data_IF_669844705782
#
_entry.id   IF_669844705782
#
_cell.length_a   1.000
_cell.length_b   1.000
_cell.length_c   1.000
_cell.angle_alpha   90.00
_cell.angle_beta   90.00
_cell.angle_gamma   90.00
#
_symmetry.space_group_name_H-M   'P 1'
#
loop_
_entity.id
_entity.type
_entity.pdbx_description
1 polymer ?
#
# COMPACT_ATOMS: atom_id res chain seq x y z
N UNK A 1 -31.14 4.09 -11.38
CA UNK A 1 -29.71 4.51 -10.66
C UNK A 1 -29.70 4.03 -9.39
N UNK A 2 -30.57 3.16 -8.63
CA UNK A 2 -30.43 2.30 -7.22
C UNK A 2 -29.25 1.29 -7.89
N UNK A 3 -29.25 0.52 -8.27
CA UNK A 3 -28.66 -0.72 -8.42
C UNK A 3 -27.31 -1.06 -8.46
N UNK A 4 -26.23 0.33 -9.18
CA UNK A 4 -24.86 0.61 -9.56
C UNK A 4 -24.74 0.15 -8.14
N UNK A 5 -24.55 0.76 -6.88
CA UNK A 5 -24.25 0.33 -5.49
C UNK A 5 -24.30 -1.17 -4.63
N UNK A 6 -25.02 -1.70 -5.18
CA UNK A 6 -25.43 -2.91 -4.09
C UNK A 6 -24.22 -4.18 -4.75
N UNK A 7 -23.57 -4.12 -5.61
CA UNK A 7 -22.62 -5.18 -5.80
C UNK A 7 -20.84 -4.44 -5.46
N UNK A 8 -20.88 -3.35 -4.71
CA UNK A 8 -19.75 -2.59 -4.88
C UNK A 8 -19.64 -2.91 -3.73
N UNK A 9 -20.94 -2.94 -2.73
CA UNK A 9 -20.70 -2.89 -1.13
C UNK A 9 -20.03 -4.14 -0.54
N UNK A 10 -19.72 -4.90 -1.21
CA UNK A 10 -18.77 -6.68 -0.31
C UNK A 10 -17.58 -6.12 -0.54
N UNK A 11 -17.10 -6.18 -2.10
CA UNK A 11 -16.29 -5.54 -2.27
C UNK A 11 -15.24 -4.56 -1.87
N UNK A 12 -16.25 -3.11 -1.47
CA UNK A 12 -15.71 -2.12 -1.00
C UNK A 12 -15.58 -2.20 0.22
N UNK A 13 -16.22 -3.33 1.15
CA UNK A 13 -16.16 -3.73 2.48
C UNK A 13 -15.02 -4.67 2.72
N UNK A 14 -15.16 -5.59 1.71
CA UNK A 14 -13.71 -6.68 2.12
C UNK A 14 -12.33 -6.16 1.83
N UNK A 15 -11.73 -4.99 1.12
CA UNK A 15 -10.71 -4.70 0.52
C UNK A 15 -10.05 -3.64 1.92
N UNK A 16 -10.64 -2.77 2.12
CA UNK A 16 -10.74 -2.30 3.42
C UNK A 16 -10.31 -3.22 4.76
N UNK A 17 -11.15 -4.64 4.53
CA UNK A 17 -10.91 -5.35 5.96
C UNK A 17 -9.85 -6.15 5.39
N UNK A 18 -9.95 -6.49 4.33
CA UNK A 18 -8.46 -7.56 4.38
C UNK A 18 -7.00 -6.47 4.32
N UNK A 19 -7.00 -4.76 4.20
CA UNK A 19 -6.13 -4.20 4.15
C UNK A 19 -5.85 -3.97 5.63
N UNK A 20 -6.79 -3.89 6.26
CA UNK A 20 -7.02 -3.89 7.71
C UNK A 20 -6.70 -5.12 8.62
N UNK A 21 -6.96 -6.36 8.10
CA UNK A 21 -6.19 -7.60 8.38
C UNK A 21 -4.79 -7.82 8.10
N UNK A 22 -4.18 -7.07 7.66
CA UNK A 22 -2.95 -6.67 6.73
C UNK A 22 -1.94 -4.93 7.36
N UNK A 23 -2.51 -4.83 8.32
CA UNK A 23 -2.40 -3.48 8.68
C UNK A 23 -0.79 -3.42 9.29
N UNK A 24 -0.24 -2.43 9.33
CA UNK A 24 1.54 -2.40 9.53
C UNK A 24 1.39 -2.52 11.20
N UNK A 25 -0.05 -1.98 12.30
CA UNK A 25 -0.24 -2.48 13.27
C UNK A 25 0.02 -3.82 13.90
N UNK A 26 -0.60 -4.46 13.40
CA UNK A 26 -0.73 -5.95 13.83
C UNK A 26 0.92 -6.94 13.75
N UNK A 27 1.50 -5.94 12.49
CA UNK A 27 2.61 -6.90 12.86
C UNK A 27 3.61 -6.66 13.68
N UNK A 28 3.57 -5.02 13.97
CA UNK A 28 4.60 -4.48 14.86
C UNK A 28 3.48 -4.97 16.37
N UNK A 29 2.64 -5.19 16.98
CA UNK A 29 2.35 -5.92 17.63
C UNK A 29 2.60 -7.20 17.87
N UNK A 30 2.79 -8.28 16.95
CA UNK A 30 3.69 -9.59 16.82
C UNK A 30 4.79 -9.71 17.17
N UNK A 31 5.75 -8.51 16.37
CA UNK A 31 7.05 -8.16 16.58
C UNK A 31 7.26 -8.05 18.66
N UNK A 32 6.66 -6.77 18.71
CA UNK A 32 6.63 -6.97 19.94
C UNK A 32 6.42 -7.95 21.10
N UNK A 33 5.45 -8.89 20.91
CA UNK A 33 5.63 -9.81 21.86
C UNK A 33 6.37 -11.25 22.04
N UNK A 34 7.03 -11.57 20.54
CA UNK A 34 7.70 -12.22 20.11
C UNK A 34 9.13 -11.85 20.37
N UNK A 35 9.76 -10.40 19.79
CA UNK A 35 10.81 -10.06 19.94
C UNK A 35 11.66 -9.44 20.64
N UNK A 36 10.68 -9.04 21.69
CA UNK A 36 10.57 -8.26 22.79
C UNK A 36 11.82 -9.76 23.72
N UNK A 37 12.53 -8.96 24.65
CA UNK A 37 13.65 -10.24 25.33
C UNK A 37 13.22 -10.36 26.46
N UNK A 38 11.88 -9.19 27.30
CA UNK A 38 10.98 -9.90 28.65
C UNK A 38 9.94 -10.62 28.49
N UNK A 39 9.35 -10.83 27.07
CA UNK A 39 8.73 -11.99 27.06
C UNK A 39 9.15 -13.82 26.51
N UNK A 40 10.57 -13.47 26.28
CA UNK A 40 11.22 -14.70 25.40
C UNK A 40 11.65 -14.87 27.06
N UNK A 41 11.93 -14.55 27.61
CA UNK A 41 12.60 -15.47 28.79
C UNK A 41 11.96 -16.27 29.83
N UNK A 42 10.27 -16.07 29.14
CA UNK A 42 9.21 -16.82 29.86
C UNK A 42 8.96 -18.11 28.46
N UNK A 43 9.55 -17.49 27.58
CA UNK A 43 9.19 -18.42 26.31
C UNK A 43 10.05 -20.05 26.00
N UNK A 44 11.07 -19.93 26.59
CA UNK A 44 12.24 -20.72 25.99
C UNK A 44 13.06 -21.04 27.57
N UNK A 45 12.78 -22.37 28.01
CA UNK A 45 13.17 -23.72 28.31
C UNK A 45 12.61 -24.38 26.98
N UNK A 46 12.94 -24.06 25.63
CA UNK A 46 12.70 -24.31 24.81
C UNK A 46 14.14 -24.52 23.43
N UNK A 47 14.71 -25.36 23.77
CA UNK A 47 16.52 -24.72 22.95
C UNK A 47 15.94 -24.92 21.26
N UNK A 48 15.26 -24.90 20.69
CA UNK A 48 15.17 -25.01 19.28
C UNK A 48 14.09 -24.06 18.01
N UNK A 49 13.59 -22.89 18.89
CA UNK A 49 12.85 -22.14 18.28
C UNK A 49 13.72 -20.79 18.41
N UNK A 50 14.26 -20.27 16.86
CA UNK A 50 14.43 -18.72 16.81
C UNK A 50 13.73 -17.89 16.84
N UNK A 51 13.05 -16.93 17.62
CA UNK A 51 11.47 -15.76 18.03
C UNK A 51 11.72 -15.31 16.36
N UNK A 52 12.89 -14.86 15.84
CA UNK A 52 12.17 -14.64 14.58
C UNK A 52 11.56 -15.54 13.20
N UNK A 53 11.99 -16.76 13.19
CA UNK A 53 11.47 -17.56 12.78
C UNK A 53 10.18 -17.91 13.03
N UNK A 54 9.46 -17.46 14.19
CA UNK A 54 8.33 -17.65 14.98
C UNK A 54 7.19 -16.29 14.18
N UNK A 55 7.70 -15.19 14.36
CA UNK A 55 7.66 -14.39 13.66
C UNK A 55 6.89 -13.92 12.19
N UNK A 56 7.84 -14.60 11.68
CA UNK A 56 7.96 -15.05 10.18
C UNK A 56 6.80 -15.46 9.88
N UNK A 57 6.94 -16.89 10.50
CA UNK A 57 5.56 -17.66 10.37
C UNK A 57 4.46 -17.36 10.64
N UNK A 58 3.95 -16.34 11.83
CA UNK A 58 2.73 -16.12 12.38
C UNK A 58 2.12 -15.05 10.73
N UNK A 59 3.33 -13.91 10.16
CA UNK A 59 3.19 -13.47 9.56
C UNK A 59 2.56 -13.89 8.03
N UNK A 60 3.02 -14.91 7.96
CA UNK A 60 2.40 -15.79 7.03
C UNK A 60 0.64 -16.49 7.09
N UNK A 61 0.00 -16.49 7.95
CA UNK A 61 -0.89 -16.96 8.60
C UNK A 61 -2.19 -16.64 7.46
N UNK A 62 -1.98 -15.32 7.67
CA UNK A 62 -3.45 -14.05 7.17
C UNK A 62 -2.93 -14.41 5.57
N UNK A 63 -2.25 -14.49 4.66
CA UNK A 63 -1.79 -14.90 3.42
C UNK A 63 -2.57 -16.49 3.22
N UNK A 64 -2.54 -17.41 4.03
CA UNK A 64 -3.13 -18.50 3.97
C UNK A 64 -4.41 -18.40 3.88
N UNK A 65 -5.03 -18.13 5.14
CA UNK A 65 -6.47 -17.39 5.44
C UNK A 65 -6.75 -16.71 4.02
N UNK A 66 -6.40 -15.95 3.36
CA UNK A 66 -7.11 -15.42 1.87
C UNK A 66 -6.96 -16.48 1.12
N UNK A 67 -6.19 -17.55 0.87
CA UNK A 67 -6.09 -18.03 0.22
C UNK A 67 -7.24 -19.11 0.11
N UNK A 68 -7.67 -19.58 1.60
CA UNK A 68 -8.74 -20.48 1.86
C UNK A 68 -9.96 -19.72 1.61
N UNK A 69 -10.07 -18.47 1.94
CA UNK A 69 -11.42 -17.50 1.67
C UNK A 69 -11.59 -17.13 0.22
N UNK A 70 -10.17 -17.22 -0.87
CA UNK A 70 -10.50 -17.03 -2.03
C UNK A 70 -11.24 -18.44 -2.84
N UNK A 71 -10.93 -19.21 -1.93
CA UNK A 71 -11.72 -20.81 -3.03
C UNK A 71 -13.48 -20.91 -2.15
N UNK A 72 -13.82 -19.71 -1.38
CA UNK A 72 -14.90 -19.90 -1.48
C UNK A 72 -15.51 -18.47 -2.22
N UNK A 73 -14.80 -17.73 -3.12
CA UNK A 73 -15.52 -16.90 -3.66
C UNK A 73 -15.99 -16.87 -4.98
N UNK A 74 -17.44 -17.03 -5.12
CA UNK A 74 -17.43 -16.94 -7.03
C UNK A 74 -16.98 -16.12 -8.02
N UNK A 75 -16.49 -16.64 -9.17
CA UNK A 75 -15.97 -15.86 -10.40
C UNK A 75 -16.95 -14.70 -10.76
N UNK A 76 -16.25 -13.61 -10.84
CA UNK A 76 -17.01 -12.11 -11.34
C UNK A 76 -17.80 -12.80 -12.67
N UNK A 77 -18.98 -12.25 -12.09
CA UNK A 77 -20.25 -11.77 -13.70
C UNK A 77 -19.61 -11.17 -14.71
N UNK A 78 -18.75 -10.04 -14.75
CA UNK A 78 -17.96 -9.46 -15.40
C UNK A 78 -17.76 -10.73 -16.80
N UNK A 79 -16.63 -11.79 -15.70
CA UNK A 79 -15.32 -12.85 -16.40
C UNK A 79 -16.29 -13.81 -17.48
N UNK A 80 -17.61 -14.20 -16.92
CA UNK A 80 -18.90 -15.17 -17.63
C UNK A 80 -19.07 -14.37 -18.63
N UNK A 81 -19.49 -12.80 -18.68
CA UNK A 81 -19.73 -12.46 -19.98
C UNK A 81 -18.51 -11.81 -20.63
N UNK A 82 -17.52 -11.82 -20.87
CA UNK A 82 -16.60 -11.97 -21.32
C UNK A 82 -16.48 -12.71 -22.34
N UNK A 83 -16.44 -14.41 -21.53
CA UNK A 83 -16.37 -15.37 -22.12
C UNK A 83 -17.52 -16.23 -22.58
N UNK A 84 -18.65 -15.33 -23.04
CA UNK A 84 -20.08 -15.54 -23.67
C UNK A 84 -20.83 -16.34 -22.95
N UNK A 85 -20.35 -16.55 -21.50
CA UNK A 85 -21.25 -17.24 -20.66
C UNK A 85 -22.45 -17.40 -19.82
N UNK A 86 -23.34 -16.24 -20.41
CA UNK A 86 -24.61 -15.90 -19.50
C UNK A 86 -25.65 -16.08 -18.37
N UNK A 87 -25.77 -17.63 -18.85
CA UNK A 87 -26.20 -18.62 -17.82
C UNK A 87 -25.37 -17.99 -16.68
N UNK A 88 -24.00 -18.71 -16.72
CA UNK A 88 -23.44 -18.81 -15.15
C UNK A 88 -22.89 -17.37 -14.43
N UNK A 89 -23.40 -16.19 -15.69
CA UNK A 89 -23.01 -14.82 -15.01
C UNK A 89 -24.79 -14.98 -14.12
N UNK A 90 -25.51 -15.09 -15.02
CA UNK A 90 -26.73 -15.25 -14.32
C UNK A 90 -27.13 -15.78 -12.84
N UNK A 91 -26.52 -16.65 -12.62
CA UNK A 91 -26.27 -17.53 -11.52
C UNK A 91 -25.88 -16.80 -10.31
N UNK A 92 -24.26 -16.13 -10.72
CA UNK A 92 -23.80 -15.27 -9.76
C UNK A 92 -24.23 -14.41 -9.39
N UNK A 93 -25.36 -13.77 -10.35
CA UNK A 93 -25.99 -12.44 -9.98
C UNK A 93 -26.88 -12.59 -9.02
N UNK A 94 -27.66 -13.89 -9.48
CA UNK A 94 -28.64 -14.05 -8.25
C UNK A 94 -28.13 -14.79 -6.95
N UNK A 95 -27.17 -15.28 -6.85
CA UNK A 95 -26.60 -15.45 -5.50
C UNK A 95 -26.31 -14.41 -4.85
N UNK A 96 -25.65 -13.36 -5.70
CA UNK A 96 -25.44 -11.91 -4.75
C UNK A 96 -26.70 -11.04 -4.48
N UNK A 97 -27.42 -10.72 -5.28
CA UNK A 97 -28.99 -10.61 -5.40
C UNK A 97 -29.63 -11.06 -3.83
N UNK A 98 -29.92 -12.67 -3.80
CA UNK A 98 -29.91 -13.46 -2.52
C UNK A 98 -29.16 -12.45 -1.48
N UNK A 99 -27.90 -12.89 -1.23
CA UNK A 99 -27.39 -12.32 -0.07
C UNK A 99 -27.56 -11.37 0.11
N UNK A 100 -27.42 -9.94 -0.69
CA UNK A 100 -27.90 -8.46 -0.53
C UNK A 100 -28.86 -8.26 0.20
N UNK A 101 -30.11 -8.86 -0.65
CA UNK A 101 -31.57 -8.22 -0.36
C UNK A 101 -32.11 -9.50 0.89
N UNK A 102 -31.82 -10.44 0.86
CA UNK A 102 -32.27 -11.96 1.80
C UNK A 102 -33.49 -12.33 0.84
N UNK A 103 -33.67 -12.12 -0.18
CA UNK A 103 -34.89 -12.60 -0.96
C UNK A 103 -34.54 -13.62 -2.01
N UNK A 104 -35.72 -14.39 -2.34
CA UNK A 104 -35.71 -15.47 -3.27
C UNK A 104 -35.15 -15.73 -4.01
N UNK A 105 -34.03 -16.49 -4.34
CA UNK A 105 -33.42 -16.63 -6.24
C UNK A 105 -34.51 -16.44 -7.10
N UNK A 106 -35.63 -16.58 -7.00
CA UNK A 106 -36.25 -16.81 -8.37
C UNK A 106 -37.15 -15.19 -8.74
N UNK A 107 -37.32 -14.28 -7.68
CA UNK A 107 -37.55 -13.27 -7.50
C UNK A 107 -36.42 -12.13 -8.18
N UNK A 108 -35.35 -12.71 -8.72
CA UNK A 108 -34.80 -11.98 -9.51
C UNK A 108 -34.47 -11.03 -10.79
N UNK A 109 -34.60 -9.58 -10.68
CA UNK A 109 -35.48 -8.88 -11.59
C UNK A 109 -35.27 -9.04 -12.99
N UNK A 110 -33.46 -9.26 -13.47
CA UNK A 110 -32.77 -9.05 -14.78
C UNK A 110 -33.19 -10.63 -15.45
N UNK A 111 -33.69 -10.13 -16.07
CA UNK A 111 -34.24 -11.42 -17.13
C UNK A 111 -33.12 -12.03 -18.73
N UNK A 112 -32.53 -10.52 -18.72
CA UNK A 112 -31.45 -10.80 -19.65
C UNK A 112 -30.68 -10.13 -20.18
N UNK A 113 -29.01 -10.57 -20.10
CA UNK A 113 -27.75 -9.83 -19.81
C UNK A 113 -27.43 -9.04 -21.43
N UNK A 114 -26.80 -7.60 -21.44
CA UNK A 114 -26.85 -7.39 -23.13
C UNK A 114 -25.91 -8.28 -23.70
N UNK A 115 -25.69 -7.95 -24.66
CA UNK A 115 -25.31 -9.12 -26.02
C UNK A 115 -25.66 -10.89 -26.28
N UNK A 116 -26.91 -11.35 -25.00
CA UNK A 116 -26.65 -12.61 -24.95
C UNK A 116 -27.72 -13.03 -26.49
N UNK A 117 -28.44 -12.32 -27.19
CA UNK A 117 -28.85 -12.09 -28.60
C UNK A 117 -28.07 -12.66 -29.80
N UNK A 118 -26.75 -11.93 -29.03
CA UNK A 118 -25.76 -12.02 -30.45
C UNK A 118 -24.61 -13.41 -30.24
N UNK A 119 -24.72 -14.51 -29.47
CA UNK A 119 -24.35 -15.27 -28.97
C UNK A 119 -24.68 -16.44 -30.33
N UNK A 120 -23.62 -16.51 -31.30
CA UNK A 120 -23.85 -17.28 -32.22
C UNK A 120 -22.79 -18.54 -31.59
N UNK A 121 -23.44 -19.64 -31.22
CA UNK A 121 -22.43 -20.96 -30.59
C UNK A 121 -21.06 -21.10 -31.73
N UNK A 122 -21.13 -20.79 -32.82
CA UNK A 122 -19.77 -21.26 -33.62
C UNK A 122 -18.63 -20.29 -33.42
N UNK A 123 -19.15 -19.28 -32.00
CA UNK A 123 -17.85 -18.39 -31.53
C UNK A 123 -17.03 -18.28 -30.50
N UNK A 124 -17.89 -19.66 -30.06
CA UNK A 124 -17.45 -20.38 -28.61
C UNK A 124 -16.48 -21.67 -29.40
N UNK A 125 -16.60 -22.25 -30.58
CA UNK A 125 -16.12 -23.34 -30.67
C UNK A 125 -14.90 -23.05 -31.65
N UNK A 126 -14.70 -22.28 -31.81
CA UNK A 126 -13.89 -21.40 -33.01
C UNK A 126 -12.37 -21.21 -31.65
N UNK A 127 -12.55 -20.32 -30.30
CA UNK A 127 -12.17 -20.28 -29.24
C UNK A 127 -11.50 -21.91 -28.94
N UNK A 128 -11.77 -22.78 -29.06
CA UNK A 128 -11.43 -24.18 -28.83
C UNK A 128 -10.59 -24.93 -30.02
N UNK A 129 -10.66 -24.54 -30.98
CA UNK A 129 -9.63 -24.74 -32.54
C UNK A 129 -8.33 -23.88 -32.74
N UNK A 130 -8.50 -23.17 -32.31
CA UNK A 130 -6.52 -22.28 -32.20
C UNK A 130 -5.95 -22.51 -31.41
N UNK A 131 -5.23 -22.86 -31.95
CA UNK A 131 -3.81 -23.53 -31.24
C UNK A 131 -3.17 -22.51 -29.96
N UNK A 132 -2.75 -23.39 -28.91
CA UNK A 132 -2.47 -22.67 -27.90
C UNK A 132 -1.17 -21.48 -28.20
N UNK A 133 -0.09 -21.33 -28.73
CA UNK A 133 0.55 -20.48 -29.14
C UNK A 133 -0.02 -19.58 -29.78
N UNK A 134 -0.74 -19.77 -30.75
CA UNK A 134 -1.31 -18.79 -31.35
C UNK A 134 -2.02 -17.56 -30.50
N UNK A 135 -2.94 -18.08 -29.28
CA UNK A 135 -3.65 -17.73 -28.94
C UNK A 135 -3.03 -17.03 -27.71
N UNK A 136 -1.44 -17.12 -27.74
CA UNK A 136 -0.76 -16.61 -26.30
C UNK A 136 0.37 -15.25 -27.05
N UNK A 137 0.24 -15.57 -28.46
CA UNK A 137 0.47 -14.66 -29.01
C UNK A 137 -0.38 -13.79 -29.47
N UNK A 138 -1.86 -13.55 -29.79
CA UNK A 138 -2.88 -12.92 -29.87
C UNK A 138 -3.08 -11.86 -29.05
N UNK A 139 -3.40 -12.76 -27.44
CA UNK A 139 -3.16 -12.09 -25.76
C UNK A 139 -2.50 -11.06 -26.01
N UNK A 140 -0.67 -11.48 -26.58
CA UNK A 140 0.49 -10.41 -25.99
C UNK A 140 0.26 -9.24 -26.96
N UNK A 141 -0.32 -9.32 -28.21
CA UNK A 141 -0.57 -8.79 -29.46
C UNK A 141 -1.32 -7.48 -28.84
N UNK A 142 -2.98 -7.77 -28.19
CA UNK A 142 -3.73 -7.35 -27.44
C UNK A 142 -3.04 -6.67 -26.38
N UNK A 143 -2.10 -7.12 -25.67
CA UNK A 143 -1.78 -6.25 -23.93
C UNK A 143 -0.80 -5.24 -25.01
N UNK A 144 0.11 -5.81 -26.26
CA UNK A 144 0.85 -4.20 -26.64
C UNK A 144 -0.13 -3.22 -27.57
N UNK A 145 -1.28 -3.22 -27.64
CA UNK A 145 -2.23 -2.63 -28.30
C UNK A 145 -2.31 -1.80 -27.21
N UNK A 146 -2.94 -2.11 -26.03
CA UNK A 146 -3.33 -1.40 -24.98
C UNK A 146 -2.43 -0.98 -24.60
N UNK A 147 -1.08 -1.26 -24.37
CA UNK A 147 0.10 -0.43 -23.79
C UNK A 147 -0.09 0.93 -24.90
N UNK A 148 0.26 0.89 -25.78
CA UNK A 148 0.33 1.45 -26.99
C UNK A 148 -1.00 2.91 -26.92
N UNK A 149 -2.15 2.28 -26.62
CA UNK A 149 -3.28 3.21 -26.38
C UNK A 149 -3.28 4.12 -25.09
N UNK A 150 -2.58 3.34 -24.15
CA UNK A 150 -2.23 4.05 -22.86
C UNK A 150 -0.74 5.44 -22.89
N UNK A 151 -0.02 5.02 -24.22
CA UNK A 151 1.38 5.55 -24.20
C UNK A 151 0.08 6.59 -25.58
N UNK A 152 -1.08 6.90 -25.87
CA UNK A 152 -1.62 8.06 -26.63
C UNK A 152 -2.38 9.64 -25.98
N UNK A 153 -2.58 10.74 -26.57
CA UNK A 153 -2.32 11.52 -25.76
C UNK A 153 -3.89 11.24 -25.55
N UNK A 154 -5.25 11.13 -24.97
CA UNK A 154 -4.69 12.40 -23.68
C UNK A 154 -4.39 11.57 -22.72
N UNK A 155 -3.91 10.44 -22.34
CA UNK A 155 -4.24 9.09 -21.29
C UNK A 155 -2.63 9.29 -21.09
N UNK A 156 -1.23 9.60 -21.57
CA UNK A 156 -0.38 9.21 -21.31
C UNK A 156 0.09 10.30 -20.21
N UNK A 157 -0.14 11.67 -20.20
CA UNK A 157 -0.09 12.60 -19.41
C UNK A 157 -0.77 12.62 -18.01
N UNK A 158 -1.86 12.13 -17.77
CA UNK A 158 -2.23 11.28 -16.61
C UNK A 158 -1.42 10.00 -15.73
N UNK A 159 -0.92 9.19 -16.85
CA UNK A 159 -0.40 8.21 -16.24
C UNK A 159 0.89 8.63 -15.48
N UNK A 160 1.69 9.25 -16.58
CA UNK A 160 2.58 9.65 -15.78
C UNK A 160 2.79 10.63 -14.60
N UNK A 161 1.76 11.71 -14.56
CA UNK A 161 1.20 12.16 -13.23
C UNK A 161 1.20 10.93 -11.94
N UNK A 162 0.62 9.82 -12.33
CA UNK A 162 0.36 9.26 -11.33
C UNK A 162 1.11 7.98 -10.75
N UNK A 163 1.62 7.95 -11.84
CA UNK A 163 2.72 7.25 -11.94
C UNK A 163 4.06 7.81 -10.73
N UNK A 164 4.78 9.05 -11.25
CA UNK A 164 5.56 9.50 -10.83
C UNK A 164 5.62 10.20 -9.19
N UNK A 165 3.88 10.31 -9.25
CA UNK A 165 3.45 10.29 -7.25
C UNK A 165 3.20 9.28 -6.65
N UNK A 166 2.74 7.97 -7.58
CA UNK A 166 3.02 6.81 -6.61
C UNK A 166 4.55 6.45 -6.41
N UNK A 167 5.48 6.99 -7.19
CA UNK A 167 6.83 6.55 -7.04
C UNK A 167 7.30 7.34 -5.50
N UNK A 168 6.79 8.29 -5.90
CA UNK A 168 7.30 9.79 -4.80
C UNK A 168 6.95 9.30 -3.64
N UNK A 169 5.80 9.01 -3.43
CA UNK A 169 4.76 8.44 -2.30
C UNK A 169 5.62 7.35 -1.68
N UNK A 170 5.85 6.22 -2.27
CA UNK A 170 6.19 5.08 -1.89
C UNK A 170 8.02 4.92 -1.96
N UNK A 171 8.69 5.83 -2.27
CA UNK A 171 9.67 6.32 -2.16
C UNK A 171 10.33 6.56 -0.46
N UNK A 172 9.55 7.28 -0.13
CA UNK A 172 9.48 8.02 1.07
C UNK A 172 9.01 7.31 2.36
N UNK A 173 7.69 6.90 1.87
CA UNK A 173 6.90 5.96 3.03
C UNK A 173 7.77 4.97 3.49
N UNK A 174 8.01 3.91 2.45
CA UNK A 174 8.25 2.75 2.31
C UNK A 174 10.36 2.60 3.27
N UNK A 175 10.93 4.08 3.09
CA UNK A 175 11.77 4.31 3.16
C UNK A 175 12.17 4.93 4.57
N UNK A 176 11.32 5.72 4.84
CA UNK A 176 11.30 6.50 6.54
C UNK A 176 10.84 5.39 7.37
N UNK A 177 9.47 4.49 6.48
CA UNK A 177 8.74 3.37 8.02
C UNK A 177 10.23 2.44 8.19
N UNK A 178 10.86 2.28 7.49
CA UNK A 178 11.83 0.83 7.58
C UNK A 178 12.78 1.65 8.29
N UNK A 179 13.09 2.68 8.06
CA UNK A 179 14.32 3.20 9.05
C UNK A 179 13.93 3.89 10.52
N UNK A 180 12.85 4.55 10.74
CA UNK A 180 12.52 4.89 11.76
C UNK A 180 12.96 4.02 13.27
N UNK A 181 12.35 2.69 13.22
CA UNK A 181 13.42 1.84 14.52
C UNK A 181 14.18 1.79 14.62
N UNK A 182 15.58 2.00 13.66
CA UNK A 182 16.99 2.28 14.05
C UNK A 182 16.94 3.86 14.52
N UNK A 183 16.20 4.63 14.02
CA UNK A 183 16.60 6.02 13.90
C UNK A 183 16.36 6.08 15.52
N UNK A 184 14.77 5.60 15.99
CA UNK A 184 14.83 5.52 17.92
C UNK A 184 15.85 4.59 18.51
N UNK A 185 16.16 3.69 18.16
CA UNK A 185 17.55 3.01 18.92
C UNK A 185 18.80 3.99 18.73
N UNK A 186 19.16 4.69 17.44
CA UNK A 186 20.15 5.65 17.70
C UNK A 186 20.02 6.40 18.47
N UNK A 187 18.32 7.45 18.65
CA UNK A 187 18.85 7.94 19.69
C UNK A 187 18.48 8.03 21.17
N UNK A 188 17.81 6.69 21.59
CA UNK A 188 18.01 5.89 22.89
C UNK A 188 19.47 5.60 23.32
N UNK A 189 20.11 4.83 22.56
CA UNK A 189 22.04 5.30 22.79
C UNK A 189 22.86 6.06 22.82
N UNK A 190 22.09 6.96 22.01
CA UNK A 190 23.10 8.80 22.50
C UNK A 190 22.23 8.98 23.78
N UNK A 191 21.39 8.95 24.11
CA UNK A 191 20.44 9.45 25.51
C UNK A 191 21.75 8.90 26.50
N UNK A 192 21.72 7.59 26.27
CA UNK A 192 22.03 6.58 27.46
C UNK A 192 23.70 6.77 27.48
N UNK A 193 24.57 7.04 26.30
CA UNK A 193 25.76 7.46 26.16
C UNK A 193 26.36 9.05 27.01
N UNK A 194 25.66 9.80 26.59
CA UNK A 194 25.40 11.13 27.01
C UNK A 194 24.32 12.32 28.28
N UNK A 195 24.36 11.09 29.15
CA UNK A 195 23.30 11.87 29.86
C UNK A 195 22.31 12.06 29.92
N UNK A 196 21.64 11.76 28.71
CA UNK A 196 19.85 12.36 28.23
C UNK A 196 20.32 13.70 27.46
N UNK A 197 21.15 14.97 27.24
CA UNK A 197 21.38 15.33 26.28
C UNK A 197 21.12 15.28 25.23
N UNK A 198 20.46 16.55 24.15
CA UNK A 198 19.75 16.79 23.23
C UNK A 198 20.71 16.86 22.05
N UNK A 199 20.91 16.33 21.10
CA UNK A 199 21.35 15.90 19.81
C UNK A 199 20.50 15.38 18.50
N UNK A 200 20.73 16.74 17.69
CA UNK A 200 20.25 16.28 16.16
C UNK A 200 20.45 15.68 15.75
N UNK A 201 19.25 14.38 14.92
CA UNK A 201 19.01 13.41 14.09
C UNK A 201 20.63 13.00 13.44
N UNK A 202 20.81 14.17 12.59
CA UNK A 202 22.24 13.97 11.91
C UNK A 202 23.30 13.55 12.83
N UNK A 203 23.46 14.47 13.96
CA UNK A 203 24.78 14.37 14.94
C UNK A 203 24.54 12.82 15.46
N UNK A 204 23.28 12.40 15.84
CA UNK A 204 23.07 11.04 16.28
C UNK A 204 23.81 10.18 14.68
N UNK A 205 23.10 10.29 14.10
CA UNK A 205 23.35 9.15 13.01
C UNK A 205 24.81 9.42 12.96
N UNK A 206 25.96 10.55 12.71
CA UNK A 206 27.43 10.51 12.28
C UNK A 206 27.93 9.68 14.06
N UNK A 207 27.39 9.99 14.90
CA UNK A 207 28.24 9.95 16.37
C UNK A 207 28.13 8.18 16.07
N UNK A 208 27.24 7.56 15.81
CA UNK A 208 27.60 5.61 15.10
C UNK A 208 28.80 5.22 14.80
N UNK A 209 29.84 6.01 13.82
CA UNK A 209 30.62 6.06 13.21
C UNK A 209 32.33 6.59 14.53
N UNK A 210 32.06 7.19 15.26
CA UNK A 210 32.65 7.41 16.85
C UNK A 210 33.38 6.15 17.06
N UNK A 211 33.07 5.02 17.30
CA UNK A 211 33.70 3.91 17.46
C UNK A 211 34.93 3.28 17.10
N UNK A 212 35.69 4.73 16.72
CA UNK A 212 37.60 4.38 15.80
C UNK A 212 37.98 3.40 17.22
N UNK A 213 38.14 2.07 17.10
CA UNK A 213 38.60 1.18 17.78
C UNK A 213 39.76 0.81 19.24
N UNK A 214 39.03 0.54 19.91
CA UNK A 214 39.01 0.26 20.78
C UNK A 214 38.22 -0.96 21.12
N UNK A 215 38.30 -2.26 20.29
CA UNK A 215 37.02 -3.74 20.40
C UNK A 215 37.79 -4.10 21.80
N UNK A 216 37.06 -4.30 22.88
CA UNK A 216 37.59 -5.61 23.68
C UNK A 216 36.49 -6.67 23.13
N UNK A 217 36.99 -7.95 22.10
CA UNK A 217 36.10 -8.56 22.07
C UNK A 217 35.51 -9.08 22.61
N UNK A 218 34.36 -8.68 23.85
CA UNK A 218 33.44 -9.67 24.26
C UNK A 218 32.97 -10.82 23.53
N UNK A 219 33.07 -12.26 23.76
CA UNK A 219 32.61 -12.62 22.69
C UNK A 219 30.96 -13.27 23.01
N UNK A 220 30.77 -12.48 23.73
CA UNK A 220 28.88 -12.44 23.56
C UNK A 220 28.19 -11.51 23.32
N UNK A 221 27.92 -11.47 21.97
CA UNK A 221 26.90 -10.66 21.45
C UNK A 221 25.30 -10.60 21.51
N UNK A 222 24.92 -9.84 23.11
CA UNK A 222 23.60 -10.37 23.22
C UNK A 222 22.78 -9.23 22.54
N UNK A 223 21.92 -9.68 21.14
CA UNK A 223 21.32 -9.10 20.73
C UNK A 223 20.06 -8.24 21.46
N UNK A 224 20.25 -7.40 21.92
CA UNK A 224 19.13 -6.47 23.12
C UNK A 224 18.53 -5.57 22.38
N UNK A 225 17.58 -5.20 21.37
CA UNK A 225 16.64 -4.09 21.26
C UNK A 225 16.36 -3.69 22.61
N UNK A 226 15.88 -1.99 22.86
CA UNK A 226 15.14 -1.78 23.34
C UNK A 226 13.67 -1.93 23.58
N UNK A 227 12.90 -2.54 24.42
CA UNK A 227 11.66 -2.62 24.26
C UNK A 227 10.92 -1.26 24.28
N UNK A 228 11.51 -0.04 24.11
CA UNK A 228 10.80 1.16 24.14
C UNK A 228 11.01 1.21 22.52
N UNK A 229 11.70 0.59 21.51
CA UNK A 229 11.43 0.91 19.78
C UNK A 229 9.91 0.06 19.56
N UNK A 230 9.76 -1.17 20.16
CA UNK A 230 8.68 -1.73 20.21
C UNK A 230 7.19 -0.78 20.38
N UNK A 231 7.49 -0.60 21.72
CA UNK A 231 6.01 0.48 21.41
C UNK A 231 6.09 1.65 21.12
N UNK A 232 7.30 2.37 20.83
CA UNK A 232 7.09 3.25 19.84
C UNK A 232 6.60 3.60 18.35
N UNK A 233 6.82 2.11 17.90
CA UNK A 233 6.85 1.77 16.37
C UNK A 233 5.06 1.20 16.34
N UNK A 234 4.85 0.52 17.82
CA UNK A 234 2.94 0.05 18.05
C UNK A 234 2.33 1.47 17.95
N UNK A 235 3.11 2.40 18.38
CA UNK A 235 2.26 3.88 18.76
C UNK A 235 2.01 4.53 17.56
N UNK A 236 2.95 4.32 16.16
CA UNK A 236 3.22 5.02 14.75
C UNK A 236 2.62 4.41 14.79
N UNK A 237 2.00 2.77 14.43
CA UNK A 237 1.05 1.89 14.02
C UNK A 237 -0.47 2.55 14.16
N UNK A 238 -0.86 2.76 15.53
CA UNK A 238 -1.95 3.30 15.90
C UNK A 238 -2.49 4.24 15.44
N UNK A 239 -1.47 5.29 15.49
CA UNK A 239 -1.91 6.32 14.24
C UNK A 239 -2.74 6.85 13.54
N UNK A 240 -2.46 5.64 12.61
CA UNK A 240 -3.28 4.96 11.47
C UNK A 240 -4.71 5.22 11.17
N UNK A 241 -5.11 4.42 12.43
CA UNK A 241 -6.55 4.30 12.45
C UNK A 241 -7.46 5.46 12.46
N UNK A 242 -7.35 6.14 13.87
CA UNK A 242 -8.02 7.65 13.12
C UNK A 242 -7.62 8.39 12.42
N UNK A 243 -6.71 8.69 11.88
CA UNK A 243 -6.53 9.11 10.51
C UNK A 243 -7.19 8.93 9.02
N UNK A 244 -7.14 7.44 9.45
CA UNK A 244 -7.76 6.33 8.03
C UNK A 244 -9.31 6.82 8.17
N UNK A 245 -9.91 7.09 9.56
CA UNK A 245 -11.12 7.72 9.46
C UNK A 245 -11.43 8.69 9.03
N UNK A 246 -10.48 9.81 9.45
CA UNK A 246 -10.55 11.13 9.30
C UNK A 246 -10.39 11.63 7.61
N UNK A 247 -9.10 11.13 7.23
CA UNK A 247 -9.12 11.31 6.02
C UNK A 247 -10.09 10.80 5.09
N UNK A 248 -10.65 9.41 5.42
CA UNK A 248 -11.67 8.76 4.46
C UNK A 248 -12.75 9.83 4.42
N UNK A 249 -13.71 10.82 5.74
CA UNK A 249 -14.48 11.45 5.41
C UNK A 249 -14.34 12.71 4.95
N UNK A 250 -13.01 13.51 5.04
CA UNK A 250 -12.33 14.63 4.26
C UNK A 250 -12.52 14.26 2.52
N UNK A 251 -12.07 13.15 2.35
CA UNK A 251 -12.36 12.40 0.94
C UNK A 251 -13.84 12.69 0.54
N UNK A 252 -14.72 12.31 1.12
CA UNK A 252 -16.21 12.52 1.24
C UNK A 252 -16.59 14.01 1.28
N UNK A 253 -15.97 14.85 1.70
CA UNK A 253 -16.59 15.88 1.62
C UNK A 253 -16.22 16.78 0.54
N UNK A 254 -14.30 17.24 0.92
CA UNK A 254 -13.62 18.10 -0.13
C UNK A 254 -13.34 16.92 -1.68
N UNK A 255 -13.12 15.94 -1.34
CA UNK A 255 -12.73 15.36 -2.84
C UNK A 255 -11.56 14.42 -2.54
N UNK A 256 -11.29 13.42 -4.10
CA UNK A 256 -10.32 12.65 -3.48
C UNK A 256 -8.85 13.79 -3.83
N UNK A 257 -9.07 14.45 -5.14
CA UNK A 257 -7.63 15.08 -5.31
C UNK A 257 -7.19 16.05 -4.33
N UNK A 258 -8.53 16.46 -3.77
CA UNK A 258 -7.89 17.51 -2.67
C UNK A 258 -7.16 16.75 -1.57
N UNK A 259 -7.74 15.63 -0.88
CA UNK A 259 -7.20 14.60 0.11
C UNK A 259 -5.54 14.59 -0.59
N UNK A 260 -5.36 14.07 -1.80
CA UNK A 260 -4.33 13.67 -1.78
C UNK A 260 -3.40 14.26 -1.91
N UNK A 261 -3.48 15.59 -2.41
CA UNK A 261 -2.72 17.23 -2.57
C UNK A 261 -2.16 17.55 -1.24
N UNK A 262 -3.14 17.57 -0.45
CA UNK A 262 -2.81 17.87 1.39
C UNK A 262 -1.97 16.93 1.62
N UNK A 263 -2.54 15.83 1.66
CA UNK A 263 -1.62 14.75 2.34
C UNK A 263 -0.31 14.25 1.66
N UNK A 264 -0.22 14.29 0.19
CA UNK A 264 1.49 14.62 -0.19
C UNK A 264 2.21 15.73 0.22
N UNK A 265 1.87 16.90 0.65
CA UNK A 265 2.37 18.12 1.10
C UNK A 265 2.50 18.05 2.41
N UNK A 266 1.40 18.15 3.24
CA UNK A 266 1.50 18.11 4.54
C UNK A 266 2.52 16.92 5.05
N UNK A 267 2.93 15.92 4.37
CA UNK A 267 3.75 14.34 4.78
C UNK A 267 5.20 14.76 4.34
N UNK A 268 5.35 15.26 3.39
CA UNK A 268 6.88 16.24 2.99
C UNK A 268 7.10 17.52 3.92
N UNK A 269 6.57 17.99 4.25
CA UNK A 269 6.69 18.84 5.21
C UNK A 269 7.21 18.21 6.36
N UNK A 270 6.48 17.16 7.45
CA UNK A 270 6.74 16.57 8.41
C UNK A 270 8.17 15.60 8.44
N UNK A 271 8.43 15.08 6.75
CA UNK A 271 9.13 14.47 6.79
C UNK A 271 10.68 15.59 6.58
N UNK A 272 10.51 16.95 6.31
CA UNK A 272 11.89 18.00 6.31
C UNK A 272 11.93 18.17 7.51
N UNK A 273 10.88 18.17 8.48
CA UNK A 273 10.70 18.78 10.04
C UNK A 273 11.54 17.80 10.79
N UNK A 274 11.70 16.21 10.86
CA UNK A 274 12.81 15.57 11.39
C UNK A 274 14.32 15.51 11.62
N UNK A 275 14.65 16.52 10.30
CA UNK A 275 16.05 17.56 10.52
C UNK A 275 16.42 17.98 12.11
N UNK A 276 15.30 18.81 12.77
CA UNK A 276 15.25 19.77 13.33
C UNK A 276 14.96 19.04 14.57
N UNK A 277 14.60 17.35 14.95
CA UNK A 277 14.22 17.05 15.57
C UNK A 277 15.30 16.68 16.94
N UNK A 278 15.49 17.38 18.22
CA UNK A 278 16.57 16.84 18.86
C UNK A 278 16.47 16.16 20.21
N UNK A 279 14.74 14.98 20.11
CA UNK A 279 14.49 14.35 21.33
C UNK A 279 13.79 13.08 20.63
N UNK A 280 13.85 11.70 21.12
CA UNK A 280 13.37 10.82 20.72
C UNK A 280 11.80 11.15 21.18
N UNK A 281 11.27 11.87 21.45
CA UNK A 281 9.81 11.56 21.77
C UNK A 281 9.28 12.71 20.95
N UNK A 282 10.28 14.02 20.18
CA UNK A 282 10.01 14.74 18.79
C UNK A 282 9.69 13.88 17.30
N UNK A 283 11.11 12.86 17.58
CA UNK A 283 11.31 11.41 16.17
C UNK A 283 9.89 11.24 16.38
N UNK A 284 9.13 10.73 17.52
CA UNK A 284 8.24 9.88 17.63
C UNK A 284 6.71 10.41 16.83
N UNK A 285 6.68 11.67 17.48
CA UNK A 285 4.99 12.51 17.38
C UNK A 285 5.38 13.08 15.99
N UNK A 286 6.50 13.06 15.47
CA UNK A 286 6.48 13.91 13.45
C UNK A 286 6.71 12.78 12.80
N UNK A 287 7.25 10.90 12.87
CA UNK A 287 6.82 10.22 12.77
C UNK A 287 5.61 9.26 12.57
N UNK A 288 4.64 9.31 13.41
CA UNK A 288 3.22 9.51 13.64
C UNK A 288 2.66 10.30 13.07
N UNK A 289 3.02 11.60 12.83
CA UNK A 289 2.44 12.51 12.15
C UNK A 289 2.66 12.15 10.73
N UNK A 290 3.69 11.79 10.62
CA UNK A 290 3.91 11.28 8.53
C UNK A 290 3.38 9.75 8.37
N UNK A 291 2.97 8.95 9.26
CA UNK A 291 2.33 7.25 8.97
C UNK A 291 0.70 7.50 8.73
N UNK A 292 0.39 8.60 9.80
CA UNK A 292 -0.97 9.30 9.55
C UNK A 292 -1.72 9.97 8.29
N UNK A 293 -0.76 10.58 8.00
CA UNK A 293 -1.06 11.75 6.93
C UNK A 293 -0.63 10.70 5.34
N UNK A 294 0.11 9.40 5.38
CA UNK A 294 0.48 8.87 4.31
C UNK A 294 -0.80 7.60 4.39
N UNK A 295 -1.06 7.00 5.35
CA UNK A 295 -1.78 6.18 5.60
C UNK A 295 -3.07 5.27 4.69
N UNK A 296 -4.03 6.32 3.80
CA UNK A 296 -4.82 6.04 2.37
C UNK A 296 -4.23 6.44 1.44
N UNK A 297 -3.05 7.31 1.19
CA UNK A 297 -2.68 7.98 -0.58
C UNK A 297 -2.70 7.14 -1.22
N UNK A 298 -1.97 5.93 -1.14
CA UNK A 298 -1.45 4.99 -2.12
C UNK A 298 -3.02 4.48 -2.99
N UNK A 299 -4.22 4.40 -1.69
CA UNK A 299 -5.42 3.35 -1.79
C UNK A 299 -6.50 4.94 -2.82
N UNK A 300 -6.05 6.08 -2.45
CA UNK A 300 -6.59 8.05 -3.27
C UNK A 300 -5.91 7.49 -4.56
N UNK A 301 -4.66 7.25 -4.97
CA UNK A 301 -4.12 7.41 -6.07
C UNK A 301 -4.62 5.93 -6.99
N UNK A 302 -4.72 4.88 -6.52
CA UNK A 302 -5.69 3.97 -7.53
C UNK A 302 -7.37 4.24 -7.40
N UNK A 303 -7.63 4.91 -6.54
CA UNK A 303 -9.01 5.37 -7.17
C UNK A 303 -9.62 6.17 -7.86
N UNK A 304 -8.63 7.07 -7.85
CA UNK A 304 -8.42 8.35 -8.90
C UNK A 304 -7.47 7.73 -10.18
N UNK A 305 -6.66 6.59 -10.34
CA UNK A 305 -6.42 5.90 -11.53
C UNK A 305 -7.79 5.07 -12.67
N UNK A 306 -8.67 4.62 -11.53
CA UNK A 306 -9.87 3.44 -11.63
C UNK A 306 -10.47 4.74 -12.63
N UNK A 307 -10.66 5.92 -11.82
CA UNK A 307 -11.78 7.03 -12.63
C UNK A 307 -11.13 7.45 -13.72
N UNK A 308 -10.15 8.18 -13.64
CA UNK A 308 -9.26 8.34 -15.27
C UNK A 308 -9.28 7.67 -16.07
N UNK A 309 -8.89 6.18 -16.10
CA UNK A 309 -8.93 5.66 -17.42
C UNK A 309 -10.35 4.51 -17.73
N UNK A 310 -10.62 4.70 -18.63
CA UNK A 310 -11.56 3.46 -19.41
C UNK A 310 -11.49 2.16 -19.10
N UNK A 311 -12.58 1.49 -18.73
CA UNK A 311 -12.44 -0.08 -18.13
C UNK A 311 -11.49 -0.99 -18.89
N UNK A 312 -11.25 -1.07 -20.10
CA UNK A 312 -10.24 -1.36 -20.85
C UNK A 312 -8.83 -1.14 -20.89
N UNK A 313 -8.64 -0.09 -19.81
CA UNK A 313 -6.89 0.65 -19.97
C UNK A 313 -7.27 0.57 -18.84
N UNK A 314 -7.85 0.47 -17.66
CA UNK A 314 -7.81 0.14 -15.66
C UNK A 314 -7.01 -0.13 -15.66
N UNK A 315 -6.73 -1.64 -15.97
CA UNK A 315 -6.14 -2.42 -15.61
C UNK A 315 -4.37 -2.78 -15.71
N UNK A 316 -4.02 -1.89 -16.87
CA UNK A 316 -2.74 -1.82 -17.44
C UNK A 316 -2.15 -0.94 -16.72
N UNK A 317 -3.00 0.48 -16.48
CA UNK A 317 -2.84 1.90 -15.96
C UNK A 317 -2.53 1.67 -14.46
N UNK A 318 -3.15 0.77 -13.87
CA UNK A 318 -2.94 0.09 -12.16
C UNK A 318 -1.84 -0.01 -12.21
N UNK A 319 -1.86 -1.00 -12.81
CA UNK A 319 -0.29 -1.67 -12.66
C UNK A 319 0.62 -1.49 -13.38
N UNK A 320 0.86 -0.49 -14.07
CA UNK A 320 2.18 0.49 -14.34
C UNK A 320 2.63 1.67 -13.05
N UNK A 321 1.34 1.89 -12.40
CA UNK A 321 0.93 3.21 -11.36
C UNK A 321 1.91 2.11 -10.21
N UNK A 322 1.45 1.01 -9.74
CA UNK A 322 2.11 0.25 -9.00
C UNK A 322 3.26 -0.46 -8.81
N UNK A 323 4.08 -0.63 -10.24
CA UNK A 323 5.16 -0.81 -10.54
C UNK A 323 6.22 0.32 -10.08
N UNK A 324 5.59 1.07 -10.73
CA UNK A 324 6.20 2.82 -10.26
C UNK A 324 6.75 2.85 -9.24
N UNK A 325 5.09 2.77 -7.88
CA UNK A 325 5.60 3.04 -6.34
C UNK A 325 6.57 1.88 -5.94
N UNK A 326 6.38 0.69 -6.43
CA UNK A 326 7.54 -0.29 -5.90
C UNK A 326 9.18 -0.41 -6.17
N UNK A 327 9.39 0.44 -7.45
CA UNK A 327 10.64 0.84 -8.16
C UNK A 327 11.17 1.73 -7.23
N UNK A 328 10.06 2.72 -6.86
CA UNK A 328 10.17 4.17 -5.73
C UNK A 328 10.93 3.56 -4.60
N UNK A 329 10.33 2.39 -3.92
CA UNK A 329 10.34 1.96 -2.59
C UNK A 329 11.82 1.27 -2.49
N UNK A 330 12.14 0.70 -3.55
CA UNK A 330 13.60 0.06 -3.53
C UNK A 330 14.41 1.10 -3.61
N UNK A 331 14.38 2.09 -4.49
CA UNK A 331 15.10 3.21 -4.93
C UNK A 331 15.17 3.80 -3.53
N UNK A 332 14.07 4.06 -2.66
CA UNK A 332 14.46 5.05 -1.73
C UNK A 332 15.43 4.36 -0.46
N UNK A 333 15.18 3.13 -0.39
CA UNK A 333 15.86 2.47 0.99
C UNK A 333 17.41 2.10 0.24
N UNK A 334 17.46 1.62 -0.76
CA UNK A 334 18.83 1.88 -1.52
C UNK A 334 19.69 3.07 -1.06
N UNK A 335 19.33 4.44 -1.71
CA UNK A 335 19.60 5.77 -1.68
C UNK A 335 19.96 6.31 -0.01
N UNK A 336 18.79 6.21 0.82
CA UNK A 336 18.95 6.59 2.29
C UNK A 336 19.99 5.29 3.08
N UNK A 337 19.88 3.89 2.85
CA UNK A 337 21.07 3.52 3.17
C UNK A 337 22.65 3.77 2.90
N UNK A 338 22.76 4.02 1.74
CA UNK A 338 24.03 4.65 1.36
C UNK A 338 24.36 5.71 1.75
N UNK A 339 23.68 6.63 1.68
CA UNK A 339 23.89 8.81 2.32
C UNK A 339 23.61 8.78 3.43
N UNK A 340 22.39 7.80 4.70
CA UNK A 340 22.36 8.73 5.93
C UNK A 340 23.78 8.49 6.86
N UNK A 341 24.50 7.73 6.67
CA UNK A 341 26.08 7.87 7.22
C UNK A 341 26.78 9.31 6.82
N UNK A 342 26.56 9.14 5.29
CA UNK A 342 27.95 10.13 4.45
C UNK A 342 27.06 11.62 5.17
N UNK A 343 26.44 11.58 4.47
CA UNK A 343 25.51 12.99 4.32
C UNK A 343 24.07 12.97 4.83
N UNK A 344 23.59 12.31 6.20
CA UNK A 344 22.22 12.37 7.26
C UNK A 344 21.10 13.60 6.36
N UNK A 345 21.31 14.76 5.79
CA UNK A 345 20.85 15.88 5.18
C UNK A 345 19.99 15.97 4.33
N UNK A 346 20.88 14.65 3.53
CA UNK A 346 20.48 15.02 1.91
C UNK A 346 19.21 13.98 1.66
N UNK A 347 19.39 12.65 2.10
CA UNK A 347 17.97 11.81 2.05
C UNK A 347 16.95 11.94 2.62
N UNK A 348 17.06 13.13 3.99
CA UNK A 348 15.58 13.74 4.42
C UNK A 348 15.29 14.91 3.68
N UNK A 349 16.22 15.81 3.46
CA UNK A 349 15.55 16.88 2.26
C UNK A 349 14.97 16.35 0.66
N UNK A 350 15.68 15.16 0.33
CA UNK A 350 15.35 14.63 -1.36
C UNK A 350 13.85 13.95 -0.56
N UNK A 351 13.54 13.15 -0.07
CA UNK A 351 11.97 12.65 0.22
C UNK A 351 11.05 13.40 0.60
N UNK A 352 11.54 14.38 1.28
CA UNK A 352 10.77 15.85 1.43
C UNK A 352 10.55 16.38 0.28
N UNK A 353 11.06 16.81 -0.50
CA UNK A 353 10.77 17.82 -1.75
C UNK A 353 10.14 16.55 -2.57
N UNK A 354 10.23 14.92 -2.81
CA UNK A 354 9.83 14.40 -3.49
C UNK A 354 8.22 14.47 -3.10
N UNK A 355 8.16 14.32 -1.75
CA UNK A 355 6.60 14.19 -1.24
C UNK A 355 6.03 15.42 -1.83
N UNK A 356 6.40 16.92 -2.06
CA UNK A 356 5.67 17.70 -1.60
C UNK A 356 5.69 18.16 -3.81
N UNK A 357 6.74 17.50 -4.21
CA UNK A 357 6.86 17.90 -5.69
C UNK A 357 5.76 16.96 -6.26
N UNK A 358 5.53 15.15 -5.71
CA UNK A 358 4.60 14.63 -5.92
C UNK A 358 2.82 15.79 -5.55
N UNK A 359 3.02 15.78 -4.77
CA UNK A 359 1.48 16.68 -4.35
C UNK A 359 1.43 17.64 -5.56
N UNK A 360 2.33 18.72 -5.43
CA UNK A 360 2.32 20.01 -6.89
C UNK A 360 1.93 19.43 -8.07
N UNK A 361 2.19 17.99 -8.40
CA UNK A 361 2.06 17.20 -9.76
C UNK A 361 0.78 17.17 -10.05
N UNK A 362 0.25 15.93 -8.58
CA UNK A 362 -1.03 15.74 -8.29
C UNK A 362 -2.87 17.27 -9.14
N UNK A 363 -1.65 18.16 -8.55
CA UNK A 363 -2.39 19.53 -9.30
C UNK A 363 -2.58 19.91 -10.49
N UNK A 364 -1.96 19.08 -11.32
CA UNK A 364 -2.46 19.20 -13.23
C UNK A 364 -3.28 17.74 -13.03
N UNK A 365 -3.51 17.18 -12.11
CA UNK A 365 -4.82 15.78 -12.42
C UNK A 365 -6.79 16.48 -12.44
N UNK A 366 -6.70 16.06 -13.60
CA UNK A 366 -8.20 17.14 -13.60
C UNK A 366 -9.53 16.08 -12.37
N UNK A 367 -10.49 17.87 -12.29
CA UNK A 367 -11.25 16.90 -11.22
C UNK A 367 -12.24 16.41 -11.63
N UNK A 368 -12.74 14.87 -10.94
CA UNK A 368 -13.63 13.85 -10.81
C UNK A 368 -14.96 14.22 -11.26
N UNK A 369 -15.28 15.47 -11.11
CA UNK A 369 -16.58 15.94 -11.78
C UNK A 369 -16.58 16.32 -13.27
N UNK A 370 -15.46 16.84 -13.56
CA UNK A 370 -15.80 16.83 -15.30
C UNK A 370 -15.64 15.76 -16.35
N UNK A 371 -15.71 14.17 -15.57
CA UNK A 371 -15.65 13.37 -16.06
C UNK A 371 -17.32 12.49 -16.74
N UNK A 372 -17.79 12.80 -15.91
CA UNK A 372 -19.27 12.01 -16.16
C UNK A 372 -20.04 12.52 -17.11
N UNK A 373 -19.42 13.54 -18.00
CA UNK A 373 -20.13 13.48 -19.66
C UNK A 373 -18.69 13.26 -20.48
N UNK A 374 -19.02 12.04 -21.04
CA UNK A 374 -18.88 11.50 -22.49
C UNK A 374 -18.34 9.94 -22.34
N UNK A 375 -19.27 8.72 -22.61
CA UNK A 375 -19.34 7.63 -23.78
C UNK A 375 -20.20 7.19 -23.61
#
# INVERSE_FOLDING_TARGET
>A
MQNRHSTCVAWDAITPFLLLLGSSSEVRCIAWTLLNKNTFDQFIKMEFFNPWRIFVFICCLPSLISLVCLYFLPETPKFFISKRRFENAKIVFQKVYKINTKQSFKSFPVLTLYGESNNNEESCEIEKKTPFLKRIWENIIDGMTQMRMLCSQPYMNNLCITAVSDFGLMASYYTLMMWFPEIFERFNNYGKSHGGQKAGLCEVSQSSQVYNETFQYSNVCEPSINSRVFADTIIIGLSCIPSSISLSFFMAKLGKKYVLVTGLVLSGISAILLNWVSSSEETLILSALFEALTSILETVIFCIVVELFPTNLRAPALAITATSGRLGAIFGNLVFGMLIDVQCNIPIYLFGVMLIGSGVLCLRLPKSDDYLVLH
#
